data_IF_639720599026
#
_entry.id   IF_639720599026
#
_cell.length_a   1.000
_cell.length_b   1.000
_cell.length_c   1.000
_cell.angle_alpha   90.00
_cell.angle_beta   90.00
_cell.angle_gamma   90.00
#
_symmetry.space_group_name_H-M   'P 1'
#
loop_
_entity.id
_entity.type
_entity.pdbx_description
1 polymer ?
#
# COMPACT_ATOMS: atom_id res chain seq x y z
N UNK A 1 -1.81 11.65 -12.42
CA UNK A 1 -3.20 11.78 -10.98
C UNK A 1 -2.38 12.47 -10.05
N UNK A 2 -3.26 13.51 -10.14
CA UNK A 2 -2.73 14.09 -8.48
C UNK A 2 -3.11 14.13 -7.25
N UNK A 3 -2.73 14.09 -6.27
CA UNK A 3 -2.89 14.10 -4.50
C UNK A 3 -4.47 14.08 -4.80
N UNK A 4 -5.21 15.19 -4.67
CA UNK A 4 -6.65 15.00 -5.13
C UNK A 4 -7.33 14.33 -5.61
N UNK A 5 -6.97 13.57 -7.24
CA UNK A 5 -7.56 12.64 -7.42
C UNK A 5 -6.93 11.28 -7.15
N UNK A 6 -5.88 11.30 -6.76
CA UNK A 6 -6.00 10.05 -5.75
C UNK A 6 -6.70 9.63 -4.43
N UNK A 7 -6.72 10.83 -3.47
CA UNK A 7 -8.05 10.54 -2.30
C UNK A 7 -8.76 10.55 -2.72
N UNK A 8 -9.81 11.03 -4.24
CA UNK A 8 -11.00 10.53 -4.84
C UNK A 8 -11.11 9.12 -4.94
N UNK A 9 -9.93 8.82 -5.95
CA UNK A 9 -9.95 7.39 -6.15
C UNK A 9 -10.06 6.27 -4.67
N UNK A 10 -9.04 6.87 -3.83
CA UNK A 10 -9.36 6.11 -2.72
C UNK A 10 -10.47 5.87 -2.17
N UNK A 11 -11.17 6.86 -1.82
CA UNK A 11 -12.61 7.26 -0.97
C UNK A 11 -13.71 6.40 -1.92
N UNK A 12 -13.62 6.06 -3.33
CA UNK A 12 -14.41 4.94 -4.43
C UNK A 12 -14.04 3.54 -4.27
N UNK A 13 -13.11 3.51 -3.97
CA UNK A 13 -12.49 2.12 -4.78
C UNK A 13 -11.54 1.02 -3.55
N UNK A 14 -11.26 2.02 -2.28
CA UNK A 14 -11.19 0.92 -1.12
C UNK A 14 -10.78 2.39 -0.13
N UNK A 15 -12.26 2.30 0.48
CA UNK A 15 -12.30 3.36 1.57
C UNK A 15 -11.77 3.60 2.91
N UNK A 16 -11.49 1.83 2.83
CA UNK A 16 -10.68 1.70 4.81
C UNK A 16 -9.52 2.09 4.38
N UNK A 17 -8.88 2.66 3.53
CA UNK A 17 -7.43 3.46 3.09
C UNK A 17 -7.45 4.78 3.47
N UNK A 18 -8.93 5.53 3.35
CA UNK A 18 -9.12 7.13 3.16
C UNK A 18 -8.37 7.65 4.49
N UNK A 19 -8.35 7.05 5.47
CA UNK A 19 -7.77 7.40 6.90
C UNK A 19 -6.42 7.42 7.20
N UNK A 20 -5.95 6.45 6.36
CA UNK A 20 -4.32 5.90 6.63
C UNK A 20 -3.71 7.35 4.80
N UNK A 21 -4.21 7.41 4.34
CA UNK A 21 -3.83 8.13 2.78
C UNK A 21 -4.05 9.91 4.07
N UNK A 22 -5.08 10.34 4.46
CA UNK A 22 -5.08 11.31 5.01
C UNK A 22 -4.18 11.73 6.71
N UNK A 23 -4.31 11.08 7.52
CA UNK A 23 -2.90 11.01 8.37
C UNK A 23 -1.58 11.09 7.70
N UNK A 24 -1.44 10.27 6.39
CA UNK A 24 0.23 10.63 5.78
C UNK A 24 0.35 11.84 4.94
N UNK A 25 -0.96 12.38 4.74
CA UNK A 25 -0.81 13.83 4.15
C UNK A 25 -0.80 14.65 4.82
N UNK A 26 -1.34 14.80 6.14
CA UNK A 26 -0.99 15.64 7.18
C UNK A 26 -0.11 15.32 8.09
N UNK A 27 0.89 14.40 7.70
CA UNK A 27 1.90 14.49 8.29
C UNK A 27 2.84 15.65 7.30
N UNK A 28 2.83 14.93 6.16
CA UNK A 28 4.09 15.73 5.31
C UNK A 28 3.62 16.72 5.10
N UNK A 29 2.53 17.46 5.27
CA UNK A 29 2.19 19.00 5.72
C UNK A 29 2.70 19.25 6.69
N UNK A 30 2.70 18.85 7.89
CA UNK A 30 3.24 19.49 9.45
C UNK A 30 4.57 19.27 9.21
N UNK A 31 5.81 18.83 8.12
CA UNK A 31 6.66 18.48 7.90
C UNK A 31 7.38 19.65 7.16
N UNK A 32 6.29 20.40 6.38
CA UNK A 32 6.29 21.45 5.72
C UNK A 32 7.17 20.94 4.10
N UNK A 33 6.37 19.55 3.86
CA UNK A 33 6.52 18.63 2.64
C UNK A 33 5.59 19.09 1.54
N UNK A 34 5.96 19.29 0.55
CA UNK A 34 4.54 19.14 -0.23
C UNK A 34 4.27 17.40 -0.61
N UNK A 35 3.09 17.09 -1.02
CA UNK A 35 2.68 16.51 -1.61
C UNK A 35 2.54 16.13 -3.05
N UNK A 36 4.29 16.17 -2.83
CA UNK A 36 4.58 16.32 -4.37
C UNK A 36 4.51 14.39 -5.31
N UNK A 37 5.80 14.36 -5.86
CA UNK A 37 5.13 13.28 -7.03
C UNK A 37 5.39 11.75 -6.12
N UNK A 38 6.77 11.75 -5.20
CA UNK A 38 6.67 10.60 -4.52
C UNK A 38 6.13 10.11 -3.55
N UNK A 39 4.78 11.15 -2.74
CA UNK A 39 4.07 10.51 -2.06
C UNK A 39 2.46 10.52 -3.30
N UNK A 40 2.82 10.76 -3.94
CA UNK A 40 1.51 10.29 -5.23
C UNK A 40 1.62 9.19 -5.27
N UNK A 41 3.10 9.03 -5.75
CA UNK A 41 3.62 7.62 -6.54
C UNK A 41 3.50 6.48 -5.46
N UNK A 42 3.85 6.62 -3.83
CA UNK A 42 3.45 5.42 -2.91
C UNK A 42 2.17 5.02 -3.26
N UNK A 43 1.18 6.48 -2.74
CA UNK A 43 -0.05 6.15 -2.74
C UNK A 43 -1.14 5.58 -3.70
N UNK A 44 -0.37 5.90 -5.02
CA UNK A 44 -0.82 4.84 -6.48
C UNK A 44 -0.52 3.54 -6.27
N UNK A 45 0.28 3.11 -6.11
CA UNK A 45 0.73 1.79 -5.16
C UNK A 45 -0.44 0.97 -4.33
N UNK A 46 -0.21 1.60 -3.29
CA UNK A 46 -1.35 1.58 -2.12
C UNK A 46 -2.39 1.19 -2.64
N UNK A 47 -3.33 2.33 -3.48
CA UNK A 47 -4.69 2.31 -3.88
C UNK A 47 -4.64 1.09 -5.08
N UNK A 48 -3.33 0.95 -6.03
CA UNK A 48 -3.39 -0.69 -6.73
C UNK A 48 -3.37 -1.91 -6.07
N UNK A 49 -3.00 -1.75 -5.30
CA UNK A 49 -3.24 -3.11 -4.36
C UNK A 49 -4.76 -3.16 -3.52
N UNK A 50 -4.69 -2.04 -2.79
CA UNK A 50 -5.86 -2.02 -1.97
C UNK A 50 -7.61 -2.15 -2.61
N UNK A 51 -7.82 -1.78 -3.77
CA UNK A 51 -8.48 -1.76 -4.51
C UNK A 51 -9.12 -3.14 -5.30
N UNK A 52 -8.14 -4.28 -4.52
CA UNK A 52 -7.86 -5.40 -4.96
C UNK A 52 -7.96 -6.19 -3.53
N UNK A 53 -9.47 -6.03 -2.76
CA UNK A 53 -9.91 -6.52 -1.42
C UNK A 53 -8.67 -8.07 -1.57
N UNK A 54 -9.29 -9.19 -2.17
CA UNK A 54 -8.69 -10.17 -2.10
C UNK A 54 -7.20 -10.77 -2.40
N UNK A 55 -6.55 -9.90 -2.84
CA UNK A 55 -4.91 -9.48 -3.00
C UNK A 55 -4.36 -8.66 -1.58
N UNK A 56 -5.13 -7.51 -1.17
CA UNK A 56 -4.92 -6.83 -0.32
C UNK A 56 -4.77 -7.92 0.84
N UNK A 57 -6.13 -8.26 1.12
CA UNK A 57 -6.03 -9.67 2.41
C UNK A 57 -5.26 -11.18 2.54
N UNK A 58 -4.86 -11.27 1.03
CA UNK A 58 -4.15 -12.25 0.86
C UNK A 58 -2.63 -11.64 1.70
N UNK A 59 -2.00 -10.50 0.65
CA UNK A 59 -0.54 -9.86 1.24
C UNK A 59 -0.28 -10.05 2.44
N UNK A 60 -2.19 -9.53 3.48
CA UNK A 60 -1.85 -9.28 4.81
C UNK A 60 -1.74 -10.59 5.57
N UNK A 61 -2.23 -11.42 5.15
CA UNK A 61 -1.98 -12.84 5.89
C UNK A 61 -0.60 -13.50 5.75
N UNK A 62 -0.07 -13.16 4.49
CA UNK A 62 1.63 -13.54 4.61
C UNK A 62 2.45 -12.82 5.44
N UNK A 63 1.80 -11.34 5.76
CA UNK A 63 2.95 -10.63 6.47
C UNK A 63 2.60 -11.04 8.29
N UNK A 64 1.31 -11.44 8.40
CA UNK A 64 1.19 -11.79 9.42
C UNK A 64 1.33 -13.12 9.98
N UNK A 65 1.57 -13.91 8.76
CA UNK A 65 2.16 -15.45 9.07
C UNK A 65 3.71 -15.14 9.35
N UNK A 66 4.26 -14.29 8.51
CA UNK A 66 5.97 -13.45 8.77
C UNK A 66 5.99 -13.34 10.21
N UNK A 67 5.53 -12.10 10.84
CA UNK A 67 5.57 -11.58 11.76
C UNK A 67 5.40 -12.62 13.10
N UNK A 68 4.65 -14.13 12.81
CA UNK A 68 4.16 -14.61 13.96
C UNK A 68 5.18 -16.34 13.65
N UNK A 69 5.80 -15.97 12.43
CA UNK A 69 7.19 -17.32 12.42
C UNK A 69 8.36 -16.81 13.17
N UNK A 70 8.45 -18.04 14.11
CA UNK A 70 9.63 -18.45 15.11
C UNK A 70 10.90 -18.59 14.04
N UNK A 71 10.80 -18.79 13.23
CA UNK A 71 12.09 -18.83 12.31
C UNK A 71 12.12 -18.16 10.91
N UNK A 72 13.68 -17.00 11.24
CA UNK A 72 13.83 -16.33 10.12
C UNK A 72 13.62 -17.30 8.63
N UNK A 73 14.01 -18.01 8.34
CA UNK A 73 14.05 -18.70 6.81
C UNK A 73 12.91 -18.75 6.42
N UNK A 74 11.72 -18.92 7.27
CA UNK A 74 9.72 -18.82 7.15
C UNK A 74 9.58 -17.44 7.26
N UNK A 75 9.84 -16.93 7.72
CA UNK A 75 9.35 -15.21 7.28
C UNK A 75 9.76 -14.74 6.45
N UNK A 76 11.09 -14.85 6.36
CA UNK A 76 11.71 -14.60 4.90
C UNK A 76 11.08 -14.98 3.88
N UNK A 77 10.43 -16.24 3.23
CA UNK A 77 9.74 -17.06 2.39
C UNK A 77 8.98 -16.07 2.09
N UNK A 78 7.91 -15.92 3.40
CA UNK A 78 6.53 -15.39 3.36
C UNK A 78 6.71 -14.29 2.87
N UNK A 79 7.39 -13.25 3.16
CA UNK A 79 7.70 -12.25 3.10
C UNK A 79 8.15 -12.04 1.41
N UNK A 80 8.52 -12.83 0.75
CA UNK A 80 9.38 -12.60 -0.56
C UNK A 80 7.75 -13.45 -1.18
N UNK A 81 7.04 -13.68 -1.05
CA UNK A 81 5.52 -14.74 -1.56
C UNK A 81 4.64 -13.26 -1.50
N UNK A 82 4.77 -12.15 -0.49
CA UNK A 82 4.13 -11.29 -0.16
C UNK A 82 4.51 -10.09 -1.39
N UNK A 83 5.91 -9.87 -1.70
CA UNK A 83 6.66 -9.23 -2.14
C UNK A 83 6.21 -9.36 -4.21
N UNK A 84 6.28 -10.42 -4.06
CA UNK A 84 6.41 -11.00 -5.72
C UNK A 84 4.83 -11.13 -5.80
N UNK A 85 3.81 -10.83 -4.73
CA UNK A 85 2.14 -10.89 -5.36
C UNK A 85 1.90 -9.55 -5.46
N UNK A 86 2.48 -8.47 -4.84
CA UNK A 86 2.89 -7.08 -4.76
C UNK A 86 3.35 -6.92 -6.30
N UNK A 87 4.76 -7.21 -6.41
CA UNK A 87 5.76 -7.06 -7.58
C UNK A 87 4.76 -7.15 -8.88
N UNK A 88 3.47 -8.29 -9.53
CA UNK A 88 2.96 -8.56 -10.32
C UNK A 88 1.87 -7.30 -10.54
N UNK A 89 1.35 -6.77 -9.32
CA UNK A 89 0.25 -5.76 -9.80
C UNK A 89 1.03 -4.67 -9.49
N UNK A 90 2.05 -4.27 -9.44
CA UNK A 90 2.79 -2.62 -10.02
C UNK A 90 3.56 -3.01 -11.11
N UNK A 91 4.10 -4.37 -12.02
CA UNK A 91 4.20 -4.27 -12.95
C UNK A 91 3.22 -3.79 -13.98
N UNK A 92 2.07 -3.63 -13.80
CA UNK A 92 0.87 -3.39 -14.33
C UNK A 92 0.24 -1.98 -14.62
N UNK A 93 1.37 -1.36 -13.30
CA UNK A 93 1.03 0.29 -13.74
C UNK A 93 1.99 0.60 -14.50
N UNK A 94 3.20 0.25 -15.10
CA UNK A 94 4.16 1.36 -15.58
C UNK A 94 3.95 1.09 -17.61
#
# INVERSE_FOLDING_TARGET
MTPAELRAAIARDCPHRLDDYDRHAAAFEARGWPLGLAFAEFWRQEHAISSRPRVEERIDRLYRAAQRSRFVWRARRLMTKASRIRGKILEGLK
#
